data_IF_637357664065
#
_entry.id   IF_637357664065
#
_cell.length_a   1.000
_cell.length_b   1.000
_cell.length_c   1.000
_cell.angle_alpha   90.00
_cell.angle_beta   90.00
_cell.angle_gamma   90.00
#
_symmetry.space_group_name_H-M   'P 1'
#
loop_
_entity.id
_entity.type
_entity.pdbx_description
1 polymer ?
#
# COMPACT_ATOMS: atom_id res chain seq x y z
N UNK A 1 -11.53 16.78 9.75
CA UNK A 1 -10.80 16.68 8.50
C UNK A 1 -9.66 16.19 9.70
N UNK A 2 -8.57 15.15 9.26
CA UNK A 2 -7.37 15.17 10.09
C UNK A 2 -6.30 14.36 9.00
N UNK A 3 -5.32 14.58 9.18
CA UNK A 3 -4.15 13.37 8.76
C UNK A 3 -3.42 12.65 10.10
N UNK A 4 -3.19 11.22 10.14
CA UNK A 4 -3.21 10.63 11.33
C UNK A 4 -1.47 9.50 10.65
N UNK A 5 -0.48 9.46 11.13
CA UNK A 5 0.27 8.60 11.03
C UNK A 5 0.97 7.80 12.04
N UNK A 6 0.97 6.44 12.09
CA UNK A 6 1.50 5.45 12.92
C UNK A 6 2.97 4.29 12.50
N UNK A 7 3.69 4.29 13.02
CA UNK A 7 4.75 3.64 12.87
C UNK A 7 5.19 2.04 13.42
N UNK A 8 5.36 1.65 12.39
CA UNK A 8 5.97 0.21 13.16
C UNK A 8 7.12 0.07 12.44
N UNK A 9 8.25 -0.20 13.25
CA UNK A 9 9.65 -0.74 12.86
C UNK A 9 9.30 -2.02 13.33
N UNK A 10 9.72 -3.25 12.95
CA UNK A 10 9.68 -4.62 13.40
C UNK A 10 11.01 -5.24 13.08
N UNK A 11 11.68 -6.19 14.37
CA UNK A 11 12.98 -6.70 13.87
C UNK A 11 12.74 -8.18 14.03
N UNK A 12 12.37 -8.90 12.84
CA UNK A 12 12.33 -10.43 13.65
C UNK A 12 13.07 -11.25 14.38
N UNK A 13 13.13 -11.64 15.51
CA UNK A 13 13.69 -12.51 16.26
C UNK A 13 14.92 -13.45 16.26
N UNK A 14 14.15 -14.16 15.42
CA UNK A 14 14.88 -15.66 14.91
C UNK A 14 15.33 -15.45 13.68
N UNK A 15 14.96 -14.50 12.76
CA UNK A 15 14.86 -14.64 11.09
C UNK A 15 16.10 -13.19 10.70
N UNK A 16 16.30 -12.70 11.08
CA UNK A 16 17.22 -11.86 10.46
C UNK A 16 16.24 -10.50 9.69
N UNK A 17 15.14 -10.78 9.63
CA UNK A 17 14.08 -9.52 8.77
C UNK A 17 14.01 -8.79 9.48
N UNK A 18 13.94 -7.40 9.07
CA UNK A 18 13.39 -6.16 9.72
C UNK A 18 12.36 -5.88 8.66
N UNK A 19 11.43 -5.38 8.98
CA UNK A 19 10.00 -4.85 8.55
C UNK A 19 9.37 -3.49 9.28
N UNK A 20 9.23 -2.17 8.08
CA UNK A 20 8.66 -1.40 8.51
C UNK A 20 7.56 -1.05 8.19
N UNK A 21 6.23 -0.90 8.89
CA UNK A 21 5.32 -0.52 8.52
C UNK A 21 4.73 1.22 8.90
N UNK A 22 4.07 1.95 7.96
CA UNK A 22 3.52 2.82 8.24
C UNK A 22 2.30 3.18 7.51
N UNK A 23 0.94 3.20 8.68
CA UNK A 23 -0.54 3.30 8.47
C UNK A 23 -0.60 4.99 8.39
N UNK A 24 -1.16 5.22 7.42
CA UNK A 24 -1.29 6.73 7.28
C UNK A 24 -3.25 6.74 6.67
N UNK A 25 -3.90 7.55 7.90
CA UNK A 25 -5.22 7.91 7.37
C UNK A 25 -5.65 9.80 6.92
N UNK A 26 -5.88 9.61 5.67
CA UNK A 26 -5.91 11.38 5.26
C UNK A 26 -7.50 11.34 5.27
N UNK A 27 -8.14 12.34 5.88
CA UNK A 27 -9.68 12.45 6.03
C UNK A 27 -9.38 14.17 5.54
N UNK A 28 -10.28 14.48 4.30
CA UNK A 28 -10.10 15.91 4.09
C UNK A 28 -11.68 16.18 4.25
N UNK A 29 -12.43 17.39 3.99
CA UNK A 29 -13.77 17.82 4.52
C UNK A 29 -13.98 18.76 3.37
N UNK A 30 -15.12 18.50 2.59
CA UNK A 30 -15.39 20.35 1.62
C UNK A 30 -15.16 19.43 0.41
N UNK A 31 -14.65 20.25 -0.84
CA UNK A 31 -13.97 19.89 -2.41
C UNK A 31 -12.52 19.34 -2.10
N UNK A 32 -11.99 19.44 -0.70
CA UNK A 32 -10.62 18.36 -1.25
C UNK A 32 -10.52 16.94 -0.98
N UNK A 33 -10.65 16.68 -2.36
CA UNK A 33 -10.20 15.25 -2.42
C UNK A 33 -9.03 14.31 -1.71
N UNK A 34 -8.94 13.46 -0.40
CA UNK A 34 -7.96 13.14 -0.21
C UNK A 34 -7.03 12.32 -1.09
N UNK A 35 -7.66 12.20 -2.05
CA UNK A 35 -6.67 11.43 -3.50
C UNK A 35 -5.63 12.06 -4.16
N UNK A 36 -5.36 13.76 -3.97
CA UNK A 36 -4.63 14.27 -4.09
C UNK A 36 -3.22 14.12 -3.82
N UNK A 37 -3.30 13.79 -2.73
CA UNK A 37 -2.28 12.86 -1.49
C UNK A 37 -1.62 11.92 -1.84
N UNK A 38 -2.61 10.99 -2.28
CA UNK A 38 -2.23 9.57 -2.62
C UNK A 38 -0.81 9.26 -3.48
N UNK A 39 -0.76 10.23 -4.64
CA UNK A 39 0.53 9.73 -5.37
C UNK A 39 2.23 10.14 -4.61
N UNK A 40 1.46 11.37 -3.67
CA UNK A 40 2.89 11.82 -2.89
C UNK A 40 2.77 10.51 -2.04
N UNK A 41 1.99 10.43 -1.43
CA UNK A 41 2.12 9.16 -0.16
C UNK A 41 3.04 7.96 -0.97
N UNK A 42 2.64 7.76 -1.50
CA UNK A 42 3.48 6.17 -2.34
C UNK A 42 4.81 6.51 -2.97
N UNK A 43 5.34 7.70 -3.45
CA UNK A 43 6.18 8.07 -3.84
C UNK A 43 7.57 8.24 -2.40
N UNK A 44 7.07 8.98 -1.47
CA UNK A 44 7.46 9.11 -0.22
C UNK A 44 8.19 8.13 0.18
N UNK A 45 7.41 7.02 0.30
CA UNK A 45 7.58 5.39 1.37
C UNK A 45 8.18 4.45 0.20
N UNK A 46 8.16 3.97 -1.18
CA UNK A 46 8.29 3.66 -2.14
C UNK A 46 8.35 1.89 -1.51
N UNK A 47 7.27 1.53 -0.90
CA UNK A 47 7.12 0.36 -0.03
C UNK A 47 6.77 -0.90 -1.44
N UNK A 48 7.12 -1.98 -0.56
CA UNK A 48 7.10 -3.10 -1.23
C UNK A 48 5.87 -3.61 -1.80
N UNK A 49 5.05 -3.14 -0.72
CA UNK A 49 3.62 -3.55 -0.36
C UNK A 49 2.71 -2.40 -0.42
N UNK A 50 1.76 -1.39 -0.80
CA UNK A 50 0.89 -0.58 -0.44
C UNK A 50 -0.37 -1.06 -0.45
N UNK A 51 -1.20 -0.72 0.53
CA UNK A 51 -2.50 -1.32 0.92
C UNK A 51 -3.19 0.29 0.46
N UNK A 52 -4.33 0.34 0.23
CA UNK A 52 -4.81 1.16 0.36
C UNK A 52 -6.45 1.29 -0.14
N UNK A 53 -7.29 1.84 1.54
CA UNK A 53 -8.55 1.87 1.16
C UNK A 53 -9.31 3.30 1.04
N UNK A 54 -9.89 3.54 0.14
CA UNK A 54 -11.19 4.88 0.23
C UNK A 54 -12.52 4.60 0.32
N UNK A 55 -12.73 5.24 1.57
CA UNK A 55 -14.39 4.72 1.66
C UNK A 55 -14.87 6.52 1.98
N UNK A 56 -16.37 6.84 1.14
CA UNK A 56 -17.10 7.71 1.50
C UNK A 56 -17.38 7.97 3.08
N UNK A 57 -17.26 9.27 3.39
CA UNK A 57 -18.06 9.32 4.76
C UNK A 57 -19.18 10.41 4.65
N UNK A 58 -20.26 9.77 4.94
CA UNK A 58 -21.15 11.02 5.17
C UNK A 58 -21.93 11.62 3.25
N UNK A 59 -22.93 12.48 3.43
CA UNK A 59 -23.10 13.28 2.72
C UNK A 59 -23.47 14.51 2.68
N UNK A 60 -23.75 15.36 1.67
CA UNK A 60 -24.20 16.65 1.42
C UNK A 60 -25.69 16.45 1.10
N UNK A 61 -26.25 17.40 1.20
CA UNK A 61 -27.59 17.71 0.47
C UNK A 61 -28.04 18.89 -0.27
N UNK A 62 -28.28 18.92 -2.05
CA UNK A 62 -28.41 20.29 -2.32
C UNK A 62 -30.07 20.60 -1.94
N UNK A 63 -29.76 22.08 -2.56
CA UNK A 63 -31.07 22.88 -2.74
C UNK A 63 -32.76 21.99 -3.18
N UNK A 64 -32.71 20.86 -3.80
CA UNK A 64 -33.45 19.78 -4.14
C UNK A 64 -33.96 19.64 -2.95
N UNK A 65 -32.74 19.46 -1.63
CA UNK A 65 -33.17 17.99 -0.74
C UNK A 65 -32.37 16.75 -1.42
N UNK A 66 -31.73 16.64 -2.60
CA UNK A 66 -30.75 15.41 -3.07
C UNK A 66 -29.59 15.54 -1.86
N UNK A 67 -29.72 13.77 -1.60
CA UNK A 67 -28.11 13.51 -0.86
C UNK A 67 -27.29 13.31 -1.88
N UNK A 68 -25.91 13.82 -1.93
CA UNK A 68 -24.94 13.32 -2.17
C UNK A 68 -23.43 13.05 -1.60
N UNK A 69 -23.41 11.81 -2.33
CA UNK A 69 -22.76 10.98 -1.01
C UNK A 69 -20.87 11.15 -1.26
N UNK A 70 -20.98 11.38 -3.17
CA UNK A 70 -19.60 11.32 -3.86
C UNK A 70 -19.98 12.16 -4.85
N UNK A 71 -18.54 13.18 -5.18
CA UNK A 71 -19.02 14.43 -6.03
C UNK A 71 -17.60 14.42 -7.24
N UNK A 72 -17.19 12.68 -7.31
CA UNK A 72 -16.45 12.42 -8.59
C UNK A 72 -17.05 10.76 -9.02
N UNK A 73 -16.31 10.06 -10.26
CA UNK A 73 -16.49 8.90 -10.45
C UNK A 73 -15.14 7.81 -10.05
N UNK A 74 -15.41 7.19 -9.44
CA UNK A 74 -14.38 6.22 -9.12
C UNK A 74 -14.72 4.76 -9.04
N UNK A 75 -14.18 3.73 -9.64
CA UNK A 75 -14.47 2.50 -9.36
C UNK A 75 -13.33 1.39 -9.17
N UNK A 76 -12.22 2.37 -9.36
CA UNK A 76 -10.91 1.92 -8.71
C UNK A 76 -9.57 2.73 -8.08
N UNK A 77 -9.00 3.05 -7.15
CA UNK A 77 -8.01 3.93 -6.67
C UNK A 77 -7.16 3.53 -7.57
N UNK A 78 -6.62 2.98 -8.20
CA UNK A 78 -5.93 2.67 -9.01
C UNK A 78 -5.83 3.76 -10.45
N UNK A 79 -7.18 4.34 -10.97
CA UNK A 79 -7.28 5.21 -11.69
C UNK A 79 -6.80 6.40 -11.14
N UNK A 80 -6.09 6.99 -9.98
CA UNK A 80 -5.97 7.96 -8.91
C UNK A 80 -4.15 7.29 -9.34
N UNK A 81 -3.96 6.56 -9.30
CA UNK A 81 -2.38 6.02 -8.98
C UNK A 81 -1.66 6.98 -10.94
N UNK A 82 -0.47 7.09 -10.51
CA UNK A 82 0.02 7.64 -11.44
C UNK A 82 0.48 6.47 -12.37
N UNK A 83 0.61 6.43 -13.93
CA UNK A 83 0.77 5.16 -14.70
C UNK A 83 2.61 4.82 -14.40
N UNK A 84 3.53 5.57 -13.77
CA UNK A 84 4.51 4.93 -14.10
C UNK A 84 4.85 4.27 -12.79
N UNK A 85 4.44 5.13 -11.33
CA UNK A 85 4.47 3.63 -10.40
C UNK A 85 3.16 2.67 -10.57
N UNK A 86 2.05 3.00 -11.08
CA UNK A 86 1.60 1.84 -10.87
C UNK A 86 1.81 0.59 -11.98
N UNK A 87 2.59 0.68 -13.18
CA UNK A 87 2.98 -0.20 -13.73
C UNK A 87 4.55 -0.82 -13.30
N UNK A 88 4.58 -0.27 -11.71
CA UNK A 88 6.10 -0.94 -10.86
C UNK A 88 5.21 -2.06 -9.87
N UNK A 89 4.18 -1.96 -9.91
CA UNK A 89 3.28 -2.86 -8.78
C UNK A 89 2.63 -3.90 -9.93
N UNK A 90 2.45 -5.27 -9.15
CA UNK A 90 1.26 -6.20 -9.61
C UNK A 90 -0.03 -5.28 -8.20
N UNK A 91 -1.16 -4.77 -9.10
CA UNK A 91 -2.18 -4.19 -8.19
C UNK A 91 -3.54 -5.51 -8.48
N UNK A 92 -4.38 -5.34 -7.23
CA UNK A 92 -5.80 -5.87 -7.35
C UNK A 92 -6.59 -5.51 -6.84
N UNK A 93 -7.62 -4.95 -7.37
CA UNK A 93 -8.81 -4.38 -6.67
C UNK A 93 -9.60 -5.36 -5.27
N UNK A 94 -10.55 -5.00 -4.32
CA UNK A 94 -11.64 -5.46 -4.01
C UNK A 94 -12.85 -4.42 -3.51
N UNK A 95 -13.20 -3.82 -4.70
CA UNK A 95 -14.42 -3.28 -3.97
C UNK A 95 -15.76 -3.28 -3.58
N UNK A 96 -16.25 -2.51 -2.80
CA UNK A 96 -17.83 -2.77 -2.52
C UNK A 96 -18.23 -1.64 -2.78
N UNK A 97 -18.69 -1.81 -3.93
CA UNK A 97 -19.43 -0.35 -4.91
C UNK A 97 -20.47 0.04 -4.10
N UNK A 98 -21.36 -0.90 -3.45
CA UNK A 98 -22.65 -0.57 -3.17
C UNK A 98 -22.94 0.23 -1.21
N UNK A 99 -21.62 0.05 -0.63
CA UNK A 99 -20.87 0.76 0.83
C UNK A 99 -19.97 1.96 0.12
N UNK A 100 -19.75 2.12 -1.13
CA UNK A 100 -18.89 2.79 -1.48
C UNK A 100 -17.31 2.94 -0.77
N UNK A 101 -16.83 1.52 -0.71
CA UNK A 101 -15.78 0.83 -0.10
C UNK A 101 -15.00 0.41 -1.26
N UNK A 102 -13.54 1.02 -1.39
CA UNK A 102 -12.67 0.56 -2.30
C UNK A 102 -11.45 0.31 -1.60
N UNK A 103 -10.88 -0.57 -2.41
CA UNK A 103 -9.74 -1.30 -1.63
C UNK A 103 -8.97 -1.83 -3.02
N UNK A 104 -7.52 -1.01 -2.86
CA UNK A 104 -6.57 -1.62 -3.85
C UNK A 104 -5.03 -1.75 -2.87
N UNK A 105 -4.99 -3.29 -3.07
CA UNK A 105 -3.77 -4.03 -3.19
C UNK A 105 -2.36 -3.68 -4.37
N UNK A 106 -0.67 -3.18 -3.62
CA UNK A 106 -0.47 -3.13 -4.45
C UNK A 106 0.91 -3.66 -4.09
N UNK A 107 2.05 -4.67 -4.54
CA UNK A 107 2.96 -5.64 -4.63
C UNK A 107 4.09 -4.78 -5.49
N UNK A 108 4.91 -4.52 -5.08
CA UNK A 108 6.39 -4.56 -6.32
C UNK A 108 6.57 -5.78 -6.66
N UNK A 109 6.70 -5.29 -8.47
CA UNK A 109 6.74 -6.84 -9.26
C UNK A 109 8.42 -6.46 -9.31
N UNK A 110 9.33 -5.85 -9.47
CA UNK A 110 10.90 -6.04 -9.19
C UNK A 110 11.86 -6.19 -8.10
N UNK A 111 12.14 -7.81 -8.16
CA UNK A 111 12.64 -8.28 -6.76
C UNK A 111 13.81 -7.86 -6.75
N UNK A 112 14.48 -7.27 -6.20
CA UNK A 112 16.18 -6.61 -5.99
C UNK A 112 16.79 -7.03 -4.75
N UNK A 113 17.47 -8.26 -4.64
CA UNK A 113 18.49 -8.63 -3.62
C UNK A 113 18.65 -7.64 -2.60
N UNK A 114 19.96 -6.89 -3.52
CA UNK A 114 20.65 -5.49 -2.66
C UNK A 114 19.52 -4.82 -2.65
N UNK A 115 18.93 -4.25 -3.09
CA UNK A 115 17.74 -3.24 -2.01
C UNK A 115 17.42 -3.95 -0.64
N UNK A 116 17.22 -4.82 -0.47
CA UNK A 116 17.21 -5.84 0.82
C UNK A 116 17.60 -5.83 2.01
N UNK A 117 19.54 -6.13 1.45
CA UNK A 117 20.77 -6.53 2.42
C UNK A 117 21.15 -4.91 2.21
N UNK A 118 21.52 -5.14 4.30
CA UNK A 118 22.17 -3.89 4.90
C UNK A 118 23.33 -4.52 5.45
N UNK A 119 24.61 -3.30 4.90
CA UNK A 119 26.05 -3.86 4.97
C UNK A 119 26.37 -4.49 4.33
N UNK A 120 26.26 -5.00 3.31
CA UNK A 120 26.81 -6.10 2.52
C UNK A 120 25.77 -6.27 1.26
N UNK A 121 26.54 -6.34 0.42
CA UNK A 121 26.06 -6.53 -1.11
C UNK A 121 25.54 -8.56 -1.45
N UNK A 122 24.57 -8.42 -2.80
CA UNK A 122 24.37 -9.80 -3.39
C UNK A 122 25.90 -10.48 -3.31
N UNK A 123 26.85 -9.89 -3.91
CA UNK A 123 28.10 -10.76 -4.34
C UNK A 123 28.80 -11.23 -2.91
N UNK A 124 28.43 -10.87 -1.84
CA UNK A 124 29.25 -11.26 -0.46
C UNK A 124 28.68 -12.31 -0.05
N UNK A 125 27.78 -12.80 -0.53
CA UNK A 125 26.67 -14.41 -0.23
C UNK A 125 26.89 -15.28 -0.97
N UNK A 126 27.32 -16.51 -0.39
CA UNK A 126 27.72 -17.76 -1.20
C UNK A 126 26.19 -18.10 -1.60
N UNK A 127 26.00 -18.88 -2.60
CA UNK A 127 24.67 -19.07 -3.56
C UNK A 127 23.66 -19.86 -2.75
N UNK A 128 24.41 -20.64 -1.55
CA UNK A 128 23.05 -21.57 -0.79
C UNK A 128 22.89 -20.09 0.13
N UNK A 129 23.34 -19.18 0.67
CA UNK A 129 22.71 -18.21 1.50
C UNK A 129 21.65 -17.11 0.62
N UNK A 130 22.36 -16.50 -0.76
CA UNK A 130 21.74 -16.07 -1.59
C UNK A 130 20.04 -16.42 -1.49
N UNK A 131 20.01 -18.23 -2.04
CA UNK A 131 19.03 -18.77 -1.92
C UNK A 131 17.91 -18.89 -0.88
N UNK A 132 18.64 -18.62 0.23
CA UNK A 132 17.84 -18.74 1.65
C UNK A 132 17.05 -17.46 1.87
N UNK A 133 18.26 -16.06 2.03
CA UNK A 133 17.43 -14.88 2.06
C UNK A 133 16.66 -14.82 1.26
N UNK A 134 16.69 -14.65 -0.41
CA UNK A 134 15.42 -14.40 -1.03
C UNK A 134 14.51 -15.09 -0.81
N UNK A 135 14.36 -16.27 -0.43
CA UNK A 135 13.26 -17.22 0.13
C UNK A 135 12.76 -16.86 1.22
N UNK A 136 13.19 -16.24 2.58
CA UNK A 136 12.70 -15.76 3.71
C UNK A 136 12.02 -14.40 3.55
N UNK A 137 12.86 -13.35 2.22
CA UNK A 137 12.10 -12.16 2.00
C UNK A 137 10.76 -12.47 1.21
N UNK A 138 10.68 -13.31 0.06
CA UNK A 138 9.48 -13.62 -0.43
C UNK A 138 8.66 -13.99 0.30
N UNK A 139 8.90 -15.21 0.84
CA UNK A 139 7.90 -15.81 1.69
C UNK A 139 7.26 -14.48 2.75
N UNK A 140 8.02 -13.34 3.48
CA UNK A 140 7.14 -12.12 4.26
C UNK A 140 6.80 -11.56 3.64
N UNK A 141 6.98 -10.87 2.49
CA UNK A 141 6.30 -10.55 1.73
C UNK A 141 4.94 -10.35 0.86
N UNK A 142 5.15 -12.19 1.06
CA UNK A 142 3.81 -12.77 0.82
C UNK A 142 2.69 -12.82 1.76
N UNK A 143 3.25 -12.93 3.23
CA UNK A 143 2.27 -13.53 4.33
C UNK A 143 1.52 -12.19 4.14
N UNK A 144 2.61 -10.79 4.54
CA UNK A 144 2.15 -9.62 4.50
C UNK A 144 1.24 -9.53 3.77
N UNK A 145 1.27 -9.34 2.24
CA UNK A 145 0.93 -8.91 1.20
C UNK A 145 -0.94 -10.09 0.97
N UNK A 146 -0.92 -11.26 1.45
CA UNK A 146 -1.62 -12.09 2.02
C UNK A 146 -2.97 -11.61 3.39
N UNK A 147 -2.08 -11.04 4.01
CA UNK A 147 -2.37 -11.01 5.52
C UNK A 147 -2.66 -12.56 5.84
N UNK A 148 -2.33 -13.14 5.96
CA UNK A 148 -1.89 -14.79 6.04
C UNK A 148 -0.59 -15.29 6.23
N UNK A 149 -0.58 -16.42 7.26
CA UNK A 149 0.89 -17.13 7.55
C UNK A 149 0.67 -18.31 6.12
N UNK A 150 1.75 -18.42 5.20
CA UNK A 150 2.08 -19.08 4.26
C UNK A 150 2.46 -20.63 4.51
N UNK A 151 2.27 -21.92 5.20
CA UNK A 151 2.11 -22.82 5.73
C UNK A 151 2.80 -23.76 4.56
#
# INVERSE_FOLDING_TARGET
SHITVHTYPESHPDNGIATFRADIDVSTCGKISPLRALNYLIHSFESDIVITDYRVRGFTRDVKGVKHYIDHKINSIQNFVDKQTLARYQAMDVNIYQENIFHTKMMLKDFNLNSYLFGITESDLSAQEKKAVVQRLQREINEIYNGTNIA
#
